data_IF_732429775924
#
_entry.id   IF_732429775924
#
_cell.length_a   1.000
_cell.length_b   1.000
_cell.length_c   1.000
_cell.angle_alpha   90.00
_cell.angle_beta   90.00
_cell.angle_gamma   90.00
#
_symmetry.space_group_name_H-M   'P 1'
#
loop_
_entity.id
_entity.type
_entity.pdbx_description
1 polymer ?
#
# COMPACT_ATOMS: atom_id res chain seq x y z
N UNK A 1 -16.94 5.03 -2.35
CA UNK A 1 -18.06 5.43 -1.45
C UNK A 1 -19.04 4.64 -0.47
N UNK A 2 -19.00 5.09 0.91
CA UNK A 2 -20.39 4.56 1.90
C UNK A 2 -19.70 3.23 2.34
N UNK A 3 -18.73 2.93 2.02
CA UNK A 3 -17.96 1.29 2.46
C UNK A 3 -16.85 1.57 3.02
N UNK A 4 -16.30 1.05 4.42
CA UNK A 4 -15.45 0.63 4.70
C UNK A 4 -14.10 -0.21 4.28
N UNK A 5 -13.13 0.16 4.10
CA UNK A 5 -12.44 -0.83 3.77
C UNK A 5 -11.04 -0.91 4.84
N UNK A 6 -11.01 -2.47 5.11
CA UNK A 6 -10.12 -3.28 6.29
C UNK A 6 -8.86 -3.27 5.49
N UNK A 7 -7.94 -2.83 6.85
CA UNK A 7 -6.73 -3.28 5.95
C UNK A 7 -5.88 -3.95 7.54
N UNK A 8 -4.97 -4.84 7.71
CA UNK A 8 -4.05 -5.51 8.14
C UNK A 8 -2.82 -4.35 8.58
N UNK A 9 -2.80 -4.15 10.20
CA UNK A 9 -2.08 -2.95 10.44
C UNK A 9 -0.48 -3.09 10.51
N UNK A 10 0.14 -1.79 10.12
CA UNK A 10 2.08 -1.85 9.61
C UNK A 10 2.52 -3.77 10.96
N UNK A 11 3.15 -4.19 9.88
CA UNK A 11 4.55 -3.74 9.02
C UNK A 11 3.62 -3.90 7.87
N UNK A 12 2.33 -4.27 7.37
CA UNK A 12 2.51 -4.42 6.06
C UNK A 12 1.99 -3.45 5.20
N UNK A 13 2.30 -3.52 3.84
CA UNK A 13 2.14 -2.41 3.08
C UNK A 13 0.57 -2.02 2.77
N UNK A 14 -0.57 -2.50 3.11
CA UNK A 14 -1.93 -2.27 2.97
C UNK A 14 -2.02 -0.83 3.49
N UNK A 15 -1.77 -0.13 4.17
CA UNK A 15 -2.06 1.19 4.61
C UNK A 15 -2.13 2.10 3.23
N UNK A 16 -1.38 1.88 1.93
CA UNK A 16 -0.68 2.25 1.16
C UNK A 16 -2.21 2.87 0.25
N UNK A 17 -3.17 1.82 0.05
CA UNK A 17 -4.47 1.72 -0.24
C UNK A 17 -5.07 2.82 0.41
N UNK A 18 -5.59 2.87 1.85
CA UNK A 18 -6.20 3.65 2.77
C UNK A 18 -5.54 4.84 2.64
N UNK A 19 -4.59 5.46 2.43
CA UNK A 19 -3.97 6.78 2.17
C UNK A 19 -4.33 7.20 1.06
N UNK A 20 -4.44 6.42 -0.18
CA UNK A 20 -4.59 6.34 -1.92
C UNK A 20 -5.71 6.63 -1.70
N UNK A 21 -6.83 6.57 -1.11
CA UNK A 21 -8.37 6.17 -0.63
C UNK A 21 -9.27 8.06 0.18
N UNK A 22 -8.18 8.02 0.82
CA UNK A 22 -8.33 9.04 1.42
C UNK A 22 -7.94 10.53 0.72
N UNK A 23 -6.66 10.31 0.37
CA UNK A 23 -6.09 11.64 -0.71
C UNK A 23 -7.34 11.94 -1.84
N UNK A 24 -7.74 10.77 -2.75
CA UNK A 24 -8.76 10.94 -3.58
C UNK A 24 -10.28 11.72 -2.83
N UNK A 25 -10.74 10.90 -1.71
CA UNK A 25 -11.75 11.75 -1.21
C UNK A 25 -11.68 12.84 -1.07
N UNK A 26 -10.45 13.49 -0.52
CA UNK A 26 -10.52 15.00 -0.96
C UNK A 26 -10.40 16.01 -2.21
N UNK A 27 -9.91 15.25 -2.82
CA UNK A 27 -9.66 15.59 -4.13
C UNK A 27 -10.90 16.16 -4.74
N UNK A 28 -12.05 14.75 -4.36
CA UNK A 28 -13.28 15.12 -5.33
C UNK A 28 -14.01 16.13 -4.52
N UNK A 29 -13.75 15.94 -2.93
CA UNK A 29 -14.71 16.81 -1.97
C UNK A 29 -14.45 18.71 -2.02
N UNK A 30 -12.88 18.55 -2.58
CA UNK A 30 -12.87 19.96 -3.35
C UNK A 30 -13.49 20.28 -4.60
N UNK A 31 -13.56 19.27 -5.65
CA UNK A 31 -14.51 19.77 -6.65
C UNK A 31 -12.82 19.61 -7.69
N UNK A 32 -11.68 19.34 -6.96
CA UNK A 32 -10.65 18.91 -7.98
C UNK A 32 -10.70 18.13 -9.53
N UNK A 33 -11.44 17.07 -8.79
CA UNK A 33 -11.89 15.65 -9.55
C UNK A 33 -13.21 15.12 -8.93
N UNK A 34 -13.79 14.80 -10.31
CA UNK A 34 -15.02 13.88 -10.22
C UNK A 34 -14.66 12.55 -10.73
N UNK A 35 -14.40 11.24 -10.33
CA UNK A 35 -14.15 10.21 -10.72
C UNK A 35 -15.41 9.09 -11.32
N UNK A 36 -16.49 9.77 -10.88
CA UNK A 36 -17.96 9.32 -11.10
C UNK A 36 -18.10 9.60 -12.71
N UNK A 37 -18.14 11.14 -12.70
CA UNK A 37 -18.04 11.69 -14.34
C UNK A 37 -16.61 12.13 -15.63
N UNK A 38 -15.86 12.20 -14.68
CA UNK A 38 -14.79 11.94 -15.52
C UNK A 38 -14.40 10.87 -16.61
N UNK A 39 -13.78 11.12 -17.77
CA UNK A 39 -13.13 10.00 -18.65
C UNK A 39 -12.46 8.86 -17.90
N UNK A 40 -12.38 8.04 -18.73
CA UNK A 40 -11.22 6.91 -18.12
C UNK A 40 -9.83 7.15 -17.88
N UNK A 41 -9.28 7.79 -19.02
CA UNK A 41 -7.96 8.27 -18.79
C UNK A 41 -7.69 9.58 -17.71
N UNK A 42 -8.90 10.30 -16.93
CA UNK A 42 -8.47 11.25 -16.02
C UNK A 42 -8.79 10.49 -14.52
N UNK A 43 -9.73 9.21 -14.68
CA UNK A 43 -9.91 8.26 -13.85
C UNK A 43 -8.76 7.46 -13.51
N UNK A 44 -8.15 7.09 -14.24
CA UNK A 44 -6.29 6.10 -14.42
C UNK A 44 -5.57 7.02 -13.51
N UNK A 45 -5.64 8.20 -14.49
CA UNK A 45 -4.29 9.25 -13.64
C UNK A 45 -4.44 9.69 -12.48
N UNK A 46 -5.88 10.53 -12.05
CA UNK A 46 -5.85 10.29 -10.39
C UNK A 46 -5.91 9.32 -9.57
N UNK A 47 -6.58 7.70 -10.30
CA UNK A 47 -5.87 6.81 -9.17
C UNK A 47 -4.67 6.32 -9.01
N UNK A 48 -3.61 6.58 -9.90
CA UNK A 48 -2.32 6.09 -10.54
C UNK A 48 -1.69 7.13 -9.39
N UNK A 49 -1.69 8.40 -9.42
CA UNK A 49 -1.23 9.67 -8.57
C UNK A 49 -1.69 9.26 -7.11
N UNK A 50 -2.77 9.21 -6.27
CA UNK A 50 -3.12 8.73 -5.71
C UNK A 50 -2.60 7.59 -4.82
N UNK A 51 -2.16 6.47 -5.72
CA UNK A 51 -1.43 5.47 -4.95
C UNK A 51 -0.10 5.68 -5.63
N UNK A 52 0.35 6.42 -6.02
CA UNK A 52 1.87 6.75 -5.98
C UNK A 52 1.89 7.64 -4.59
N UNK A 53 1.42 8.53 -4.32
CA UNK A 53 1.18 9.29 -2.77
C UNK A 53 1.16 8.13 -1.73
N UNK A 54 0.34 7.28 -1.75
CA UNK A 54 0.44 6.00 -0.42
C UNK A 54 1.10 5.47 -0.46
N UNK A 55 2.12 4.41 -1.96
CA UNK A 55 3.31 3.96 -1.65
C UNK A 55 4.50 4.34 -1.30
N UNK A 56 4.38 6.06 -1.64
CA UNK A 56 5.71 6.96 -0.81
C UNK A 56 5.41 6.90 0.44
N UNK A 57 4.34 7.36 0.81
CA UNK A 57 4.25 7.15 2.28
C UNK A 57 4.32 5.91 2.65
N UNK A 58 4.36 4.54 2.48
CA UNK A 58 4.36 3.38 3.05
C UNK A 58 5.36 2.71 2.79
N UNK A 59 6.29 3.28 1.68
CA UNK A 59 8.00 2.84 1.61
C UNK A 59 8.61 3.63 2.75
N UNK A 60 8.72 4.92 3.10
CA UNK A 60 9.37 5.64 3.63
C UNK A 60 8.69 5.59 5.25
N UNK A 61 7.64 5.41 6.13
CA UNK A 61 7.15 4.94 7.14
C UNK A 61 6.77 3.90 7.54
N UNK A 62 6.46 2.81 6.80
CA UNK A 62 5.66 1.51 6.95
C UNK A 62 6.52 0.82 7.65
N UNK A 63 7.11 0.38 9.01
CA UNK A 63 8.27 -0.64 9.90
C UNK A 63 7.04 -1.25 10.73
N UNK A 64 7.95 -2.13 11.34
CA UNK A 64 7.22 -2.93 12.47
C UNK A 64 7.47 -1.88 13.63
N UNK A 65 5.71 -1.72 14.25
CA UNK A 65 5.53 -0.60 15.14
C UNK A 65 5.91 -0.61 16.43
N UNK A 66 7.00 -1.65 16.76
CA UNK A 66 7.64 -2.21 17.88
C UNK A 66 9.41 -1.20 17.84
N UNK A 67 9.52 -0.59 16.80
CA UNK A 67 10.77 0.37 16.58
C UNK A 67 10.46 1.32 15.63
N UNK A 68 9.22 1.78 15.63
CA UNK A 68 8.96 3.39 15.99
C UNK A 68 9.31 4.24 16.65
N UNK A 69 10.22 4.97 17.00
CA UNK A 69 10.81 5.70 17.76
C UNK A 69 10.01 7.42 17.37
N UNK A 70 9.45 7.52 16.34
CA UNK A 70 8.87 8.61 15.83
C UNK A 70 7.62 8.61 15.67
N UNK A 71 6.88 9.64 15.96
CA UNK A 71 5.14 10.29 16.00
C UNK A 71 4.72 10.09 14.58
N UNK A 72 5.89 10.84 13.87
CA UNK A 72 5.75 10.60 12.20
C UNK A 72 5.78 9.61 11.38
N UNK A 73 5.79 8.49 12.25
CA UNK A 73 5.70 7.35 11.39
C UNK A 73 4.35 6.36 12.24
N UNK A 74 3.56 6.98 12.72
CA UNK A 74 2.82 6.03 13.74
C UNK A 74 1.54 5.77 12.84
N UNK A 75 0.78 5.29 12.65
CA UNK A 75 -0.92 5.03 11.79
C UNK A 75 -1.35 5.97 12.00
N UNK A 76 -1.78 6.37 13.22
CA UNK A 76 -2.18 8.01 12.96
C UNK A 76 -1.70 9.14 12.69
N UNK A 77 -0.49 9.46 12.28
CA UNK A 77 -0.05 10.04 11.35
C UNK A 77 -0.40 9.96 10.30
N UNK A 78 -0.21 8.75 9.79
CA UNK A 78 -0.14 8.12 8.32
C UNK A 78 -1.47 8.25 7.57
N UNK A 79 -2.56 8.12 8.62
CA UNK A 79 -3.74 8.09 8.76
C UNK A 79 -4.57 9.18 8.49
N UNK A 80 -3.91 10.72 8.90
CA UNK A 80 -4.02 11.65 9.66
C UNK A 80 -4.32 12.33 7.69
N UNK A 81 -5.80 12.92 7.61
CA UNK A 81 -6.65 13.15 6.74
C UNK A 81 -6.21 14.66 6.41
N UNK A 82 -5.94 15.25 7.23
CA UNK A 82 -5.45 16.50 6.95
C UNK A 82 -3.81 16.95 6.31
N UNK A 83 -3.00 15.78 7.04
CA UNK A 83 -1.99 15.89 6.09
C UNK A 83 -1.87 15.21 4.55
N UNK A 84 -2.98 13.69 4.38
CA UNK A 84 -2.87 13.55 3.23
C UNK A 84 -3.84 14.10 2.55
N UNK A 85 -4.53 15.18 2.49
CA UNK A 85 -5.36 15.95 2.25
C UNK A 85 -4.27 17.11 1.20
N UNK A 86 -3.44 17.45 2.42
CA UNK A 86 -2.63 18.40 2.14
C UNK A 86 -1.48 18.06 0.96
N UNK A 87 -1.29 16.77 1.00
CA UNK A 87 -0.10 15.96 -0.15
C UNK A 87 -0.74 15.89 -1.26
N UNK A 88 -1.86 15.22 -1.26
CA UNK A 88 -2.78 15.29 -2.29
C UNK A 88 -2.87 16.32 -3.21
N UNK A 89 -3.30 17.59 -2.21
CA UNK A 89 -3.69 19.01 -3.24
C UNK A 89 -2.45 19.60 -3.81
N UNK A 90 -1.46 19.10 -3.06
CA UNK A 90 0.08 19.61 -3.67
C UNK A 90 0.50 19.00 -4.65
N UNK A 91 0.66 17.83 -4.78
CA UNK A 91 0.72 16.34 -5.81
C UNK A 91 0.10 16.63 -6.87
N UNK A 92 -1.34 16.62 -6.40
CA UNK A 92 -1.93 16.06 -7.85
C UNK A 92 -2.25 17.31 -9.13
N UNK A 93 -1.96 17.30 -10.20
CA UNK A 93 -2.15 17.71 -11.73
C UNK A 93 -2.72 17.15 -12.50
N UNK A 94 -3.78 17.93 -13.09
CA UNK A 94 -4.99 16.71 -14.00
C UNK A 94 -4.33 16.35 -15.35
N UNK A 95 -3.07 16.91 -15.80
CA UNK A 95 -2.32 16.46 -17.28
C UNK A 95 -0.66 16.17 -17.11
N UNK A 96 -0.36 15.89 -15.67
CA UNK A 96 1.00 15.75 -15.17
C UNK A 96 1.43 15.09 -14.22
N UNK A 97 2.12 13.83 -14.70
CA UNK A 97 2.54 12.91 -13.47
C UNK A 97 3.36 13.88 -12.38
N UNK A 98 3.22 13.14 -11.37
CA UNK A 98 4.00 13.42 -10.17
C UNK A 98 5.21 12.72 -10.27
N UNK A 99 6.29 12.32 -10.85
CA UNK A 99 7.58 11.94 -11.21
C UNK A 99 8.23 12.16 -9.82
N UNK A 100 8.18 11.00 -8.74
CA UNK A 100 9.45 11.04 -7.88
C UNK A 100 10.54 10.74 -8.57
N UNK A 101 11.69 10.84 -8.23
CA UNK A 101 12.93 10.36 -8.93
C UNK A 101 13.84 9.33 -8.20
N UNK A 102 12.91 8.51 -7.45
CA UNK A 102 13.23 7.17 -7.20
C UNK A 102 12.20 6.47 -7.69
N UNK A 103 12.41 5.96 -8.75
CA UNK A 103 12.81 4.60 -9.82
C UNK A 103 12.48 3.13 -8.78
N UNK A 104 11.28 3.42 -8.71
CA UNK A 104 10.72 1.75 -7.82
C UNK A 104 10.61 0.75 -9.00
N UNK A 105 12.00 -0.20 -8.67
CA UNK A 105 11.57 -1.68 -9.21
C UNK A 105 10.86 -2.47 -8.89
N UNK A 106 9.75 -2.69 -9.94
CA UNK A 106 9.06 -3.54 -9.35
C UNK A 106 9.75 -5.09 -9.20
N UNK A 107 9.34 -5.39 -8.09
CA UNK A 107 9.69 -7.06 -8.28
C UNK A 107 9.03 -8.51 -8.94
N UNK A 108 9.37 -8.63 -9.91
CA UNK A 108 8.85 -9.32 -11.11
C UNK A 108 8.61 -10.42 -10.89
N UNK A 109 9.11 -10.86 -9.72
CA UNK A 109 8.49 -12.56 -8.81
C UNK A 109 7.40 -13.20 -8.51
N UNK A 110 6.60 -13.74 -9.35
CA UNK A 110 5.41 -14.25 -8.50
C UNK A 110 5.37 -15.25 -7.26
N UNK A 111 4.74 -15.19 -6.13
CA UNK A 111 5.28 -15.84 -5.02
C UNK A 111 4.41 -15.82 -3.83
N UNK A 112 3.04 -15.02 -4.55
CA UNK A 112 1.95 -14.86 -3.20
C UNK A 112 0.90 -15.82 -3.55
N UNK A 113 -0.13 -16.07 -2.34
CA UNK A 113 -0.99 -16.85 -2.86
C UNK A 113 -2.15 -15.97 -1.81
N UNK A 114 -3.66 -15.77 -2.15
CA UNK A 114 -4.25 -15.02 -1.90
C UNK A 114 -5.71 -15.63 -1.92
N UNK A 115 -6.26 -15.97 -0.90
CA UNK A 115 -7.78 -16.95 -0.96
C UNK A 115 -8.38 -16.14 0.02
N UNK A 116 -9.72 -16.10 -0.44
CA UNK A 116 -11.29 -15.50 0.63
C UNK A 116 -11.93 -17.29 0.68
N UNK A 117 -12.65 -17.00 2.19
CA UNK A 117 -13.63 -17.88 2.17
C UNK A 117 -14.83 -16.97 3.19
N UNK A 118 -15.65 -17.37 2.46
CA UNK A 118 -17.40 -16.79 3.55
C UNK A 118 -17.70 -18.07 3.40
N UNK A 119 -18.57 -18.49 4.81
CA UNK A 119 -19.39 -19.24 4.91
C UNK A 119 -20.72 -18.49 5.07
N UNK A 120 -21.75 -19.82 5.22
CA UNK A 120 -23.51 -19.45 5.20
C UNK A 120 -23.74 -19.27 6.77
N UNK A 121 -22.76 -19.17 7.62
CA UNK A 121 -23.37 -18.47 8.95
C UNK A 121 -23.03 -17.09 8.86
N UNK A 122 -22.04 -16.47 7.75
CA UNK A 122 -21.60 -14.89 7.32
C UNK A 122 -20.44 -15.04 8.20
N UNK A 123 -19.62 -16.24 8.65
CA UNK A 123 -18.40 -15.98 8.58
C UNK A 123 -17.40 -15.71 7.45
N UNK A 124 -16.75 -14.56 7.30
CA UNK A 124 -15.68 -14.36 6.08
C UNK A 124 -13.87 -14.22 6.74
N UNK A 125 -13.21 -14.62 5.71
CA UNK A 125 -11.93 -14.31 5.96
C UNK A 125 -11.28 -14.15 4.82
N UNK A 126 -9.92 -13.22 4.78
CA UNK A 126 -9.35 -12.81 3.80
C UNK A 126 -7.68 -13.50 4.08
N UNK A 127 -6.90 -14.26 3.34
CA UNK A 127 -6.08 -14.76 3.69
C UNK A 127 -5.04 -14.61 2.75
N UNK A 128 -3.47 -14.14 2.50
CA UNK A 128 -2.31 -13.89 2.19
C UNK A 128 -0.95 -14.42 2.71
N UNK A 129 -0.51 -15.56 1.83
CA UNK A 129 0.55 -15.79 2.56
C UNK A 129 1.67 -16.18 1.36
N UNK A 130 2.74 -15.97 1.86
CA UNK A 130 3.85 -15.56 1.13
C UNK A 130 4.84 -16.05 1.23
N UNK A 131 6.34 -16.31 0.48
CA UNK A 131 7.72 -16.64 0.47
C UNK A 131 8.60 -15.69 0.28
N UNK A 132 7.85 -14.34 -0.35
CA UNK A 132 8.55 -13.25 -0.62
C UNK A 132 8.08 -13.09 -2.60
N UNK A 133 9.19 -13.76 -2.85
CA UNK A 133 9.96 -14.18 -4.15
C UNK A 133 10.22 -15.54 -4.30
N UNK A 134 8.76 -15.74 -5.06
CA UNK A 134 8.84 -17.19 -6.01
C UNK A 134 9.13 -18.25 -4.82
N UNK A 135 9.99 -19.23 -4.57
CA UNK A 135 10.43 -19.96 -3.79
C UNK A 135 11.17 -19.68 -2.47
N UNK A 136 11.42 -18.28 -1.99
CA UNK A 136 11.83 -17.44 -1.32
C UNK A 136 13.54 -17.47 -1.43
N UNK A 137 14.13 -18.45 -0.48
CA UNK A 137 15.74 -18.56 -0.33
C UNK A 137 16.05 -19.55 -1.45
N UNK A 138 14.87 -20.58 -2.06
CA UNK A 138 15.09 -21.66 -2.55
C UNK A 138 15.83 -23.23 -1.44
N UNK A 139 16.22 -22.40 -0.28
CA UNK A 139 17.00 -23.18 1.07
C UNK A 139 15.63 -24.31 1.67
N UNK A 140 16.00 -25.57 1.62
CA UNK A 140 15.33 -26.51 1.80
C UNK A 140 15.60 -27.46 3.24
N UNK A 141 15.37 -26.99 4.21
CA UNK A 141 15.47 -27.82 5.82
C UNK A 141 15.34 -29.42 5.05
N UNK A 142 16.99 -30.17 5.55
CA UNK A 142 16.56 -31.28 5.53
C UNK A 142 15.48 -32.36 6.12
N UNK A 143 14.52 -33.33 5.53
CA UNK A 143 13.05 -33.51 5.42
C UNK A 143 12.24 -33.00 5.65
N UNK A 144 12.36 -31.46 5.12
CA UNK A 144 10.68 -31.25 5.32
C UNK A 144 10.01 -30.95 4.34
N UNK A 145 10.62 -30.46 3.34
CA UNK A 145 9.85 -30.72 1.90
C UNK A 145 9.22 -29.13 1.91
N UNK A 146 9.78 -28.31 2.24
CA UNK A 146 9.64 -26.63 2.01
C UNK A 146 10.40 -25.66 2.31
N UNK A 147 10.10 -24.99 1.25
CA UNK A 147 11.68 -24.06 1.08
C UNK A 147 11.20 -22.88 2.32
N UNK A 148 12.49 -22.04 2.57
CA UNK A 148 12.32 -21.25 3.31
C UNK A 148 12.11 -19.52 2.84
N UNK A 149 11.58 -18.61 3.06
CA UNK A 149 10.96 -16.98 2.92
C UNK A 149 12.12 -16.45 2.84
N UNK A 150 12.18 -15.64 2.11
CA UNK A 150 13.29 -14.42 1.81
C UNK A 150 12.75 -13.21 2.10
N UNK A 151 11.58 -13.08 2.58
CA UNK A 151 11.22 -11.46 3.56
C UNK A 151 11.88 -10.68 3.98
N UNK A 152 13.46 -11.31 4.54
CA UNK A 152 14.58 -10.20 5.23
C UNK A 152 15.13 -9.28 3.87
N UNK A 153 14.33 -9.30 2.64
CA UNK A 153 14.66 -8.22 1.66
C UNK A 153 13.89 -7.07 1.64
N UNK A 154 12.99 -6.82 2.38
CA UNK A 154 12.22 -5.91 2.52
C UNK A 154 12.53 -5.04 3.54
N UNK A 155 14.17 -5.81 4.06
CA UNK A 155 14.36 -4.69 5.29
C UNK A 155 15.95 -3.22 4.29
N UNK A 156 15.46 -2.29 4.76
CA UNK A 156 16.94 -1.18 4.33
C UNK A 156 18.24 -1.48 4.55
N UNK A 157 19.27 -1.46 4.04
CA UNK A 157 20.69 -1.31 4.65
C UNK A 157 20.84 -0.01 5.00
N UNK A 158 20.07 1.25 4.92
CA UNK A 158 20.54 2.10 4.86
C UNK A 158 20.25 2.43 6.10
N UNK A 159 20.84 3.38 7.27
CA UNK A 159 20.46 2.89 8.97
C UNK A 159 19.20 4.31 8.91
N UNK A 160 18.62 4.27 9.63
CA UNK A 160 17.53 5.12 9.41
C UNK A 160 17.09 6.32 10.55
#
# INVERSE_FOLDING_TARGET
RGKRLWQVPPNGQGVAGLIALVGLDVLEEEGLVDTATCCEEQRFHVLMEMMRLGFEDARNHVTDPDFITSSSKSIDWLLDRDRIGTRAKQLYHPTKSNISTQSAHPDPTPGTVSFQVVDNDGNATSVVNSNYMGFGTGIVPSGCGFTLQNRGYGFSRVDG
#
